data_IF_783376544887
#
_entry.id   IF_783376544887
#
_cell.length_a   1.000
_cell.length_b   1.000
_cell.length_c   1.000
_cell.angle_alpha   90.00
_cell.angle_beta   90.00
_cell.angle_gamma   90.00
#
_symmetry.space_group_name_H-M   'P 1'
#
loop_
_entity.id
_entity.type
_entity.pdbx_description
1 polymer ?
#
# COMPACT_ATOMS: atom_id res chain seq x y z
N UNK A 1 12.29 -1.95 23.32
CA UNK A 1 12.90 -3.47 21.95
C UNK A 1 12.11 -4.08 21.43
N UNK A 2 11.47 -3.87 20.28
CA UNK A 2 10.48 -4.86 19.58
C UNK A 2 9.94 -4.04 17.95
N UNK A 3 10.61 -4.23 17.21
CA UNK A 3 10.61 -2.71 16.47
C UNK A 3 11.29 -3.68 14.75
N UNK A 4 11.17 -5.01 14.45
CA UNK A 4 12.14 -5.13 12.89
C UNK A 4 11.62 -6.44 12.21
N UNK A 5 10.87 -7.39 12.77
CA UNK A 5 10.53 -8.01 12.31
C UNK A 5 8.71 -8.12 11.53
N UNK A 6 8.35 -7.30 11.95
CA UNK A 6 6.85 -7.57 11.40
C UNK A 6 6.43 -6.55 10.13
N UNK A 7 7.12 -5.66 10.02
CA UNK A 7 7.52 -5.27 9.08
C UNK A 7 8.14 -5.95 7.69
N UNK A 8 9.29 -6.28 8.31
CA UNK A 8 9.67 -7.29 6.54
C UNK A 8 8.86 -8.03 6.87
N UNK A 9 7.88 -9.14 7.53
CA UNK A 9 7.35 -9.92 7.47
C UNK A 9 6.19 -9.63 6.55
N UNK A 10 5.34 -8.50 6.99
CA UNK A 10 4.12 -8.26 6.05
C UNK A 10 4.68 -7.70 4.64
N UNK A 11 5.78 -6.64 4.03
CA UNK A 11 6.16 -6.66 2.59
C UNK A 11 6.86 -8.17 2.09
N UNK A 12 7.22 -8.98 3.07
CA UNK A 12 7.79 -10.05 2.81
C UNK A 12 5.62 -10.86 2.11
N UNK A 13 5.27 -11.00 2.59
CA UNK A 13 3.68 -11.17 2.73
C UNK A 13 3.35 -10.78 1.38
N UNK A 14 3.25 -9.77 1.16
CA UNK A 14 2.88 -8.51 0.06
C UNK A 14 3.84 -8.69 -1.37
N UNK A 15 5.26 -9.18 -1.32
CA UNK A 15 6.10 -9.71 -2.87
C UNK A 15 5.58 -10.96 -2.94
N UNK A 16 5.47 -11.77 -2.42
CA UNK A 16 5.14 -13.43 -1.91
C UNK A 16 3.50 -13.30 -3.07
N UNK A 17 2.72 -12.34 -2.14
CA UNK A 17 1.32 -12.03 -3.13
C UNK A 17 1.48 -11.83 -4.63
N UNK A 18 2.44 -10.51 -4.88
CA UNK A 18 2.67 -10.13 -6.26
C UNK A 18 3.86 -10.78 -7.25
N UNK A 19 4.35 -11.39 -6.87
CA UNK A 19 4.93 -12.66 -7.35
C UNK A 19 4.22 -13.31 -8.66
N UNK A 20 3.70 -13.82 -8.25
CA UNK A 20 2.98 -14.42 -9.14
C UNK A 20 1.62 -13.64 -10.17
N UNK A 21 1.44 -11.82 -9.73
CA UNK A 21 0.77 -11.42 -10.75
C UNK A 21 1.51 -10.67 -11.41
N UNK A 22 3.34 -10.47 -11.81
CA UNK A 22 3.72 -9.78 -12.40
C UNK A 22 3.68 -8.55 -11.57
N UNK A 23 3.38 -8.20 -10.50
CA UNK A 23 3.78 -6.96 -9.89
C UNK A 23 5.36 -5.72 -9.54
N UNK A 24 5.49 -4.98 -9.88
CA UNK A 24 7.04 -4.12 -9.98
C UNK A 24 6.99 -4.44 -8.20
N UNK A 25 8.23 -4.32 -7.72
CA UNK A 25 8.91 -3.71 -6.11
C UNK A 25 7.94 -2.23 -6.15
N UNK A 26 8.12 -1.59 -6.93
CA UNK A 26 7.59 -0.36 -6.48
C UNK A 26 5.73 -0.35 -6.22
N UNK A 27 5.34 -1.42 -6.73
CA UNK A 27 3.65 -1.37 -6.73
C UNK A 27 3.66 -2.58 -5.71
N UNK A 28 4.40 -3.10 -5.00
CA UNK A 28 4.46 -3.80 -3.85
C UNK A 28 5.07 -2.41 -2.41
N UNK A 29 5.82 -1.55 -2.23
CA UNK A 29 5.59 -0.18 -2.13
C UNK A 29 4.68 0.22 -1.41
N UNK A 30 3.63 0.49 -3.11
CA UNK A 30 2.49 1.07 -2.85
C UNK A 30 1.17 0.52 -1.85
N UNK A 31 1.40 -1.04 -2.14
CA UNK A 31 0.81 -1.54 -1.38
C UNK A 31 1.06 -1.65 0.14
N UNK A 32 2.38 -1.84 1.00
CA UNK A 32 2.59 -1.56 1.89
C UNK A 32 2.25 0.00 2.48
N UNK A 33 2.48 0.83 1.64
CA UNK A 33 2.15 2.40 2.31
C UNK A 33 0.52 2.17 2.86
N UNK A 34 0.02 1.50 1.56
CA UNK A 34 -1.69 1.23 2.16
C UNK A 34 -1.86 0.51 3.41
N UNK A 35 -1.63 -0.75 3.81
CA UNK A 35 -1.37 -1.31 4.49
C UNK A 35 -1.30 -0.45 5.48
N UNK A 36 -0.15 0.10 5.92
CA UNK A 36 0.34 0.66 6.97
C UNK A 36 -0.38 2.00 7.58
N UNK A 37 -0.81 2.91 6.45
CA UNK A 37 -1.29 3.81 6.65
C UNK A 37 -2.80 4.13 6.13
N UNK A 38 -3.28 2.69 5.62
CA UNK A 38 -4.70 2.59 5.56
C UNK A 38 -5.29 3.49 3.99
N UNK A 39 -3.86 4.04 3.46
CA UNK A 39 -4.80 4.72 2.35
C UNK A 39 -3.19 6.09 2.25
N UNK A 40 -3.18 5.54 0.41
CA UNK A 40 -1.90 6.30 -0.15
C UNK A 40 -2.37 7.64 -1.24
N UNK A 41 -1.94 8.69 -1.22
CA UNK A 41 -2.16 9.66 -1.99
C UNK A 41 -0.77 9.94 -3.24
N UNK A 42 -1.40 9.68 -4.61
CA UNK A 42 -0.04 9.54 -5.68
C UNK A 42 1.16 10.17 -5.43
N UNK A 43 0.96 11.62 -4.96
CA UNK A 43 1.92 12.35 -4.71
C UNK A 43 2.66 12.10 -3.01
N UNK A 44 2.34 11.51 -2.44
CA UNK A 44 3.10 11.10 -1.22
C UNK A 44 3.69 9.48 -2.12
N UNK A 45 3.40 8.70 -2.96
CA UNK A 45 3.90 7.33 -3.60
C UNK A 45 5.11 7.62 -4.75
N UNK A 46 4.52 9.19 -5.42
CA UNK A 46 5.67 9.38 -6.29
C UNK A 46 6.57 10.31 -5.97
N UNK A 47 6.63 10.70 -4.57
CA UNK A 47 7.85 11.08 -4.21
C UNK A 47 8.59 9.95 -2.83
N UNK A 48 7.75 9.01 -2.53
CA UNK A 48 8.48 7.80 -2.19
C UNK A 48 9.87 6.85 -2.75
N UNK A 49 9.07 6.59 -4.15
CA UNK A 49 9.40 6.31 -5.23
C UNK A 49 10.53 6.59 -5.85
N UNK A 50 10.39 8.20 -6.30
CA UNK A 50 11.02 8.79 -7.04
C UNK A 50 10.84 9.41 -8.14
N UNK A 51 9.11 8.89 -8.22
CA UNK A 51 8.51 8.68 -10.38
C UNK A 51 8.38 10.07 -10.40
N UNK A 52 7.94 9.51 -12.30
CA UNK A 52 7.40 10.73 -12.62
C UNK A 52 5.76 10.82 -12.49
N UNK A 53 4.86 11.48 -12.55
CA UNK A 53 3.50 11.93 -12.04
C UNK A 53 2.74 10.99 -13.08
N UNK A 54 3.07 10.60 -14.39
CA UNK A 54 2.86 9.67 -15.46
C UNK A 54 2.72 8.17 -15.02
N UNK A 55 3.95 7.75 -14.20
CA UNK A 55 4.42 6.73 -13.68
C UNK A 55 3.41 6.20 -12.44
N UNK A 56 3.71 7.30 -12.05
CA UNK A 56 3.10 6.99 -10.24
C UNK A 56 1.24 6.57 -10.77
N UNK A 57 1.01 7.64 -11.48
CA UNK A 57 -0.36 7.23 -11.75
C UNK A 57 -0.91 6.14 -12.53
N UNK A 58 -0.24 5.80 -13.01
CA UNK A 58 -0.38 4.22 -14.16
C UNK A 58 -0.24 3.02 -12.98
N UNK A 59 0.53 3.06 -12.56
CA UNK A 59 1.06 2.12 -11.44
C UNK A 59 -0.37 2.22 -10.35
N UNK A 60 -0.93 3.18 -10.07
CA UNK A 60 -1.93 2.98 -9.21
C UNK A 60 -3.43 2.86 -9.80
N UNK A 61 -3.50 3.14 -10.81
CA UNK A 61 -4.91 2.72 -11.78
C UNK A 61 -4.62 1.43 -12.66
N UNK A 62 -3.55 0.75 -12.47
CA UNK A 62 -2.91 -0.84 -12.39
C UNK A 62 -4.06 -1.62 -11.50
N UNK A 63 -3.23 -1.02 -10.20
CA UNK A 63 -3.77 -1.91 -9.10
C UNK A 63 -4.94 -1.65 -8.92
N UNK A 64 -5.46 -0.62 -8.82
CA UNK A 64 -6.97 -0.47 -8.91
C UNK A 64 -7.40 -1.48 -10.17
N UNK A 65 -7.50 -1.39 -11.17
CA UNK A 65 -8.18 -2.32 -12.23
C UNK A 65 -7.65 -3.65 -11.88
N UNK A 66 -7.07 -4.38 -11.14
CA UNK A 66 -6.79 -5.71 -10.43
C UNK A 66 -7.82 -5.79 -9.04
N UNK A 67 -8.42 -4.90 -8.06
CA UNK A 67 -9.37 -4.64 -7.48
C UNK A 67 -8.40 -4.75 -6.41
N UNK A 68 -6.85 -4.44 -6.38
CA UNK A 68 -6.01 -4.63 -4.73
C UNK A 68 -6.25 -3.16 -4.69
N UNK A 69 -6.41 -2.04 -5.00
CA UNK A 69 -6.81 -0.62 -4.32
C UNK A 69 -8.35 -0.12 -4.74
N UNK A 70 -8.69 0.24 -4.04
CA UNK A 70 -9.97 0.83 -4.53
C UNK A 70 -9.82 2.94 -4.37
N UNK A 71 -10.19 3.05 -5.11
CA UNK A 71 -9.88 4.96 -5.55
C UNK A 71 -11.07 5.48 -4.50
N UNK A 72 -10.76 6.29 -4.15
CA UNK A 72 -11.86 7.62 -3.38
C UNK A 72 -11.86 8.30 -3.19
N UNK A 73 -13.07 9.30 -3.78
CA UNK A 73 -12.87 10.96 -3.54
C UNK A 73 -12.84 11.26 -5.35
N UNK A 74 -12.97 12.29 -5.60
CA UNK A 74 -12.98 13.33 -7.24
C UNK A 74 -12.04 14.06 -6.89
N UNK A 75 -11.53 14.17 -8.34
CA UNK A 75 -10.62 14.66 -9.20
C UNK A 75 -9.02 15.29 -8.15
N UNK A 76 -9.42 16.51 -7.31
CA UNK A 76 -7.86 16.55 -6.17
C UNK A 76 -7.84 15.84 -5.06
N UNK A 77 -8.96 15.93 -4.96
CA UNK A 77 -9.07 14.45 -3.38
C UNK A 77 -8.24 12.55 -3.63
N UNK A 78 -8.23 12.58 -4.82
CA UNK A 78 -8.20 10.84 -4.82
C UNK A 78 -7.11 10.68 -3.88
N UNK A 79 -7.49 9.39 -3.26
CA UNK A 79 -6.70 8.81 -2.55
C UNK A 79 -7.27 7.23 -2.61
N UNK A 80 -6.06 6.12 -2.52
CA UNK A 80 -6.17 4.76 -2.72
C UNK A 80 -6.02 4.17 -1.50
N UNK A 81 -7.67 3.09 -1.15
CA UNK A 81 -7.33 1.97 0.09
C UNK A 81 -7.36 0.83 -0.52
N UNK A 82 -6.97 -0.01 0.55
CA UNK A 82 -7.32 -1.42 0.39
C UNK A 82 -8.80 -1.55 -0.47
N UNK A 83 -8.53 -2.24 -1.96
CA UNK A 83 -9.68 -2.96 -2.55
C UNK A 83 -10.13 -3.91 -2.03
N UNK A 84 -11.14 -4.67 -2.49
CA UNK A 84 -11.66 -6.21 -2.26
C UNK A 84 -10.49 -7.42 -2.89
N UNK A 85 -9.55 -7.27 -3.22
CA UNK A 85 -8.99 -7.87 -3.38
C UNK A 85 -7.14 -8.43 -2.84
N UNK A 86 -7.56 -6.76 -1.75
CA UNK A 86 -6.47 -7.03 -1.33
C UNK A 86 -5.90 -8.13 -0.36
N UNK A 87 -4.72 -8.38 -0.36
CA UNK A 87 -4.74 -9.95 1.11
C UNK A 87 -4.75 -9.67 2.53
N UNK A 88 -6.20 -10.07 2.77
CA UNK A 88 -6.78 -10.07 4.05
C UNK A 88 -5.79 -10.21 5.26
N UNK A 89 -4.99 -11.04 5.07
CA UNK A 89 -3.56 -11.17 6.44
C UNK A 89 -2.04 -10.25 6.16
N UNK A 90 -2.33 -9.46 5.23
CA UNK A 90 -1.48 -7.95 5.37
C UNK A 90 -2.43 -7.07 6.15
N UNK A 91 -3.31 -7.11 5.64
CA UNK A 91 -4.65 -6.46 6.64
C UNK A 91 -4.77 -6.07 7.93
N UNK A 92 -4.46 -7.72 8.30
CA UNK A 92 -4.79 -7.88 9.71
C UNK A 92 -3.61 -8.42 10.22
N UNK A 93 -2.20 -8.20 9.69
CA UNK A 93 -0.57 -7.78 10.43
C UNK A 93 -0.76 -6.78 10.74
N UNK A 94 -1.14 -5.65 9.77
CA UNK A 94 -1.01 -3.81 9.97
C UNK A 94 -1.96 -3.67 10.92
N UNK A 95 -2.97 -3.85 11.51
CA UNK A 95 -4.26 -3.90 12.48
C UNK A 95 -3.43 -4.43 13.21
N UNK A 96 -2.95 -5.18 13.76
CA UNK A 96 -1.84 -5.90 15.08
C UNK A 96 -0.74 -4.96 15.58
N UNK A 97 -0.34 -4.25 14.32
CA UNK A 97 0.50 -3.48 14.77
C UNK A 97 -0.21 -2.07 15.17
N UNK A 98 -0.49 -1.34 14.40
CA UNK A 98 -1.91 0.00 14.92
C UNK A 98 -2.47 -0.24 16.50
N UNK A 99 -3.09 -1.63 16.57
CA UNK A 99 -2.92 -1.80 17.94
C UNK A 99 -2.18 -1.44 19.16
N UNK A 100 -0.94 -2.13 18.93
CA UNK A 100 0.57 -1.94 19.56
C UNK A 100 1.13 -0.30 19.72
N UNK A 101 0.77 0.06 18.22
CA UNK A 101 1.57 1.81 18.37
C UNK A 101 0.59 2.34 17.51
N UNK A 102 -0.28 3.35 18.17
CA UNK A 102 -1.11 3.89 17.86
C UNK A 102 0.30 5.39 16.93
N UNK A 103 0.38 5.51 15.90
CA UNK A 103 1.26 6.07 15.03
C UNK A 103 0.82 7.15 13.97
N UNK A 104 -0.70 7.71 14.53
CA UNK A 104 -1.82 8.85 14.45
C UNK A 104 -1.77 10.17 15.26
N UNK A 105 -1.24 10.12 16.21
CA UNK A 105 -0.93 10.89 17.00
C UNK A 105 -0.43 12.14 16.78
N UNK A 106 -0.25 12.94 15.57
CA UNK A 106 -0.55 14.86 16.17
C UNK A 106 -0.49 15.33 14.63
#
# INVERSE_FOLDING_TARGET
>A
MFRVTDDAQQRMRLAEFAAPRGLAERQVTALHDVAVAGRVRRSRYQRAEVLSAKQAQRDLQELTEVGLLAAVGRTRGRYYVPGDAYPAGVLEAARAMLTLVDPYRD
#
